data_IF_968458410739
#
_entry.id   IF_968458410739
#
_cell.length_a   1.000
_cell.length_b   1.000
_cell.length_c   1.000
_cell.angle_alpha   90.00
_cell.angle_beta   90.00
_cell.angle_gamma   90.00
#
_symmetry.space_group_name_H-M   'P 1'
#
loop_
_entity.id
_entity.type
_entity.pdbx_description
1 polymer ?
#
# COMPACT_ATOMS: atom_id res chain seq x y z
N UNK A 1 18.63 -26.33 -68.46
CA UNK A 1 17.88 -25.68 -67.66
C UNK A 1 18.05 -24.96 -66.31
N UNK A 2 17.99 -23.85 -66.37
CA UNK A 2 18.51 -23.33 -64.81
C UNK A 2 17.74 -22.74 -63.65
N UNK A 3 18.83 -22.15 -62.99
CA UNK A 3 18.04 -22.01 -61.87
C UNK A 3 17.04 -22.30 -60.76
N UNK A 4 17.06 -22.06 -59.54
CA UNK A 4 16.72 -21.60 -58.59
C UNK A 4 17.23 -21.28 -57.08
N UNK A 5 18.16 -19.75 -57.30
CA UNK A 5 18.46 -19.62 -55.76
C UNK A 5 17.15 -18.73 -55.30
N UNK A 6 17.36 -18.88 -54.32
CA UNK A 6 16.60 -17.76 -53.62
C UNK A 6 16.91 -18.36 -51.83
N UNK A 7 17.67 -16.81 -50.89
CA UNK A 7 17.56 -17.18 -49.89
C UNK A 7 17.01 -16.04 -48.87
N UNK A 8 16.88 -16.63 -47.18
CA UNK A 8 16.28 -15.75 -46.47
C UNK A 8 16.53 -16.19 -45.17
N UNK A 9 17.53 -16.21 -44.55
CA UNK A 9 17.44 -14.81 -43.97
C UNK A 9 16.18 -14.76 -42.63
N UNK A 10 15.85 -14.40 -41.67
CA UNK A 10 15.57 -13.72 -40.70
C UNK A 10 14.72 -14.63 -39.27
N UNK A 11 15.82 -13.75 -38.40
CA UNK A 11 15.10 -13.47 -36.84
C UNK A 11 14.38 -14.33 -36.73
N UNK A 12 14.98 -15.02 -35.36
CA UNK A 12 14.67 -14.80 -34.16
C UNK A 12 13.89 -13.37 -33.98
N UNK A 13 13.12 -13.36 -33.29
CA UNK A 13 13.20 -12.81 -31.56
C UNK A 13 12.28 -13.53 -30.89
N UNK A 14 12.76 -13.83 -29.57
CA UNK A 14 12.38 -14.27 -28.51
C UNK A 14 11.48 -12.97 -27.97
N UNK A 15 10.55 -13.32 -28.60
CA UNK A 15 9.66 -11.73 -27.79
C UNK A 15 9.34 -11.91 -26.30
N UNK A 16 10.26 -10.94 -25.65
CA UNK A 16 10.19 -10.80 -24.55
C UNK A 16 8.58 -11.04 -23.93
N UNK A 17 8.87 -12.14 -22.81
CA UNK A 17 7.63 -12.60 -22.01
C UNK A 17 7.17 -11.30 -21.89
N UNK A 18 6.09 -11.40 -21.55
CA UNK A 18 5.20 -10.04 -21.86
C UNK A 18 5.54 -9.75 -20.01
N UNK A 19 5.73 -8.12 -19.91
CA UNK A 19 5.84 -7.78 -18.84
C UNK A 19 4.67 -7.65 -18.61
N UNK A 20 4.16 -8.46 -17.37
CA UNK A 20 2.28 -8.32 -17.11
C UNK A 20 2.01 -6.64 -16.77
N UNK A 21 1.07 -6.50 -17.63
CA UNK A 21 0.51 -5.41 -17.82
C UNK A 21 0.02 -4.53 -16.28
N UNK A 22 0.47 -3.60 -15.60
CA UNK A 22 0.54 -3.34 -14.12
C UNK A 22 -1.32 -2.73 -14.51
N UNK A 23 -2.00 -3.78 -13.18
CA UNK A 23 -3.22 -3.47 -13.19
C UNK A 23 -3.66 -1.60 -13.54
N UNK A 24 -4.34 -1.62 -13.96
CA UNK A 24 -4.88 0.50 -14.15
C UNK A 24 -5.47 0.64 -12.89
N UNK A 25 -5.99 -0.04 -11.80
CA UNK A 25 -6.11 0.04 -10.68
C UNK A 25 -5.23 0.52 -9.72
N UNK A 26 -3.98 -0.70 -9.56
CA UNK A 26 -2.83 0.02 -9.04
C UNK A 26 -1.87 0.99 -9.66
N UNK A 27 -2.40 1.13 -10.48
CA UNK A 27 -1.41 2.74 -11.61
C UNK A 27 -2.27 4.08 -10.47
N UNK A 28 -3.44 3.78 -10.45
CA UNK A 28 -3.83 4.65 -9.72
C UNK A 28 -3.94 5.10 -8.55
N UNK A 29 -3.47 4.06 -7.40
CA UNK A 29 -3.29 4.34 -6.47
C UNK A 29 -2.02 5.09 -6.42
N UNK A 30 -0.85 4.21 -7.08
CA UNK A 30 0.41 4.95 -7.05
C UNK A 30 0.52 6.26 -7.51
N UNK A 31 -0.43 6.69 -8.45
CA UNK A 31 -0.34 8.49 -9.38
C UNK A 31 -0.27 9.42 -8.00
N UNK A 32 -0.67 8.74 -6.76
CA UNK A 32 -0.32 10.07 -5.80
C UNK A 32 -0.17 9.36 -4.51
N UNK A 33 1.39 10.08 -3.81
CA UNK A 33 1.54 9.70 -2.28
C UNK A 33 0.40 9.61 -1.58
N UNK A 34 -0.79 10.19 -1.60
CA UNK A 34 -1.59 10.25 -0.55
C UNK A 34 -2.13 8.86 -0.75
N UNK A 35 -2.99 8.49 -2.03
CA UNK A 35 -3.39 7.29 -2.05
C UNK A 35 -2.10 5.96 -2.03
N UNK A 36 -1.07 5.95 -2.12
CA UNK A 36 -0.16 5.49 -1.92
C UNK A 36 -0.14 5.40 -0.34
N UNK A 37 -0.05 6.10 0.80
CA UNK A 37 -0.22 6.22 1.72
C UNK A 37 -1.36 5.33 2.25
N UNK A 38 -2.31 5.42 1.61
CA UNK A 38 -3.73 5.28 2.62
C UNK A 38 -3.58 3.85 2.26
N UNK A 39 -3.37 3.41 0.76
CA UNK A 39 -3.24 2.31 0.38
C UNK A 39 -1.88 1.13 1.30
N UNK A 40 -0.94 1.68 1.55
CA UNK A 40 -0.11 1.47 2.64
C UNK A 40 -0.77 0.90 3.88
N UNK A 41 -1.00 2.05 4.96
CA UNK A 41 -1.75 1.75 5.75
C UNK A 41 -2.95 0.60 6.29
N UNK A 42 -3.74 0.08 5.09
CA UNK A 42 -4.98 -0.66 4.77
C UNK A 42 -4.20 -2.09 4.73
N UNK A 43 -3.07 -2.19 3.66
CA UNK A 43 -2.25 -3.53 3.66
C UNK A 43 -1.76 -3.86 4.72
N UNK A 44 -0.54 -2.69 5.70
CA UNK A 44 -0.56 -2.63 6.84
C UNK A 44 -1.33 -3.29 8.56
N UNK A 45 -2.47 -2.78 8.22
CA UNK A 45 -3.48 -3.12 9.07
C UNK A 45 -4.19 -4.99 8.95
N UNK A 46 -4.34 -5.00 7.44
CA UNK A 46 -4.91 -6.29 7.15
C UNK A 46 -3.66 -7.19 7.09
N UNK A 47 -2.30 -7.17 7.01
CA UNK A 47 -1.25 -7.90 7.04
C UNK A 47 -0.89 -8.22 8.94
N UNK A 48 -1.38 -7.42 9.65
CA UNK A 48 -1.39 -7.55 10.96
C UNK A 48 -2.90 -8.55 11.51
N UNK A 49 -3.49 -8.25 10.95
CA UNK A 49 -4.75 -9.27 11.17
C UNK A 49 -4.30 -10.66 10.55
N UNK A 50 -4.02 -10.95 9.43
CA UNK A 50 -3.28 -12.27 9.34
C UNK A 50 -2.23 -12.39 10.02
N UNK A 51 -1.20 -11.81 10.74
CA UNK A 51 -0.61 -12.62 11.41
C UNK A 51 -0.82 -13.14 12.69
N UNK A 52 -2.29 -12.24 13.39
CA UNK A 52 -2.87 -13.84 14.14
C UNK A 52 -3.94 -14.78 14.03
N UNK A 53 -3.74 -15.02 12.96
CA UNK A 53 -4.32 -16.26 12.44
C UNK A 53 -6.12 -16.35 11.35
N UNK A 54 -5.75 -14.90 11.33
CA UNK A 54 -7.31 -14.37 10.15
C UNK A 54 -6.81 -14.91 8.58
N UNK A 55 -7.24 -15.50 8.30
CA UNK A 55 -7.17 -16.20 7.21
C UNK A 55 -8.08 -14.68 6.16
N UNK A 56 -7.93 -13.62 5.47
CA UNK A 56 -7.51 -13.13 4.80
C UNK A 56 -6.95 -13.13 3.12
N UNK A 57 -7.96 -12.61 2.48
CA UNK A 57 -7.37 -12.34 1.07
C UNK A 57 -7.23 -11.12 0.68
N UNK A 58 -6.52 -10.32 0.21
CA UNK A 58 -6.13 -8.86 -0.43
C UNK A 58 -7.19 -8.41 -1.59
N UNK A 59 -8.08 -7.48 -1.34
CA UNK A 59 -8.41 -6.97 -2.35
C UNK A 59 -8.11 -5.38 -3.02
N UNK A 60 -8.19 -4.98 -3.98
CA UNK A 60 -8.02 -3.57 -4.34
C UNK A 60 -9.60 -3.52 -4.99
N UNK A 61 -10.43 -2.45 -4.56
CA UNK A 61 -11.25 -1.81 -4.92
C UNK A 61 -11.29 -0.37 -5.94
N UNK A 62 -12.16 -0.80 -6.89
CA UNK A 62 -12.52 0.47 -7.73
C UNK A 62 -13.23 1.72 -7.29
N UNK A 63 -12.97 2.45 -7.23
CA UNK A 63 -13.41 4.25 -7.01
C UNK A 63 -13.53 5.27 -7.17
N UNK A 64 -14.08 6.12 -6.84
CA UNK A 64 -13.40 7.89 -7.16
C UNK A 64 -11.94 7.76 -6.16
N UNK A 65 -12.13 7.23 -4.94
CA UNK A 65 -10.65 7.17 -4.60
C UNK A 65 -10.33 4.92 -4.32
N UNK A 66 -9.22 4.56 -5.02
CA UNK A 66 -9.13 3.33 -5.10
C UNK A 66 -8.83 2.91 -3.42
N UNK A 67 -9.84 1.80 -3.32
CA UNK A 67 -9.22 1.65 -2.14
C UNK A 67 -8.91 0.00 -1.76
N UNK A 68 -7.95 -0.47 -0.28
CA UNK A 68 -7.63 -1.55 -0.50
C UNK A 68 -8.61 -2.29 0.60
N UNK A 69 -8.92 -3.35 0.85
CA UNK A 69 -10.03 -4.32 1.27
C UNK A 69 -9.41 -5.76 1.38
N UNK A 70 -9.78 -6.48 2.49
CA UNK A 70 -10.17 -7.42 2.61
C UNK A 70 -11.14 -8.73 2.64
N UNK A 71 -11.26 -9.54 2.04
CA UNK A 71 -12.37 -10.65 2.14
C UNK A 71 -12.35 -11.36 3.36
N UNK A 72 -12.85 -11.99 3.88
CA UNK A 72 -12.87 -12.83 4.82
C UNK A 72 -14.56 -14.23 4.59
N UNK A 73 -14.19 -14.98 4.20
CA UNK A 73 -15.81 -15.64 4.04
C UNK A 73 -16.50 -15.17 2.51
N UNK A 74 -17.66 -14.91 2.43
CA UNK A 74 -18.18 -13.93 1.51
C UNK A 74 -18.35 -12.76 1.78
N UNK A 75 -17.52 -12.12 2.88
CA UNK A 75 -17.47 -10.57 3.65
C UNK A 75 -16.59 -10.07 3.35
N UNK A 76 -16.66 -8.64 2.74
CA UNK A 76 -15.71 -8.28 2.91
C UNK A 76 -16.03 -6.97 4.10
N UNK A 77 -14.61 -6.83 4.00
CA UNK A 77 -13.65 -6.22 5.74
C UNK A 77 -13.21 -5.06 5.40
N UNK A 78 -13.20 -3.87 5.49
CA UNK A 78 -12.49 -2.94 5.65
C UNK A 78 -11.70 -2.25 6.59
N UNK A 79 -10.37 -1.80 6.38
CA UNK A 79 -9.40 -1.36 7.78
C UNK A 79 -10.28 -0.02 8.13
N UNK A 80 -10.56 0.29 9.14
CA UNK A 80 -11.19 1.81 9.45
C UNK A 80 -10.65 3.04 9.17
N UNK A 81 -10.92 4.05 9.19
CA UNK A 81 -10.35 5.25 8.51
C UNK A 81 -8.99 5.08 8.96
N UNK A 82 -8.35 5.70 7.38
CA UNK A 82 -6.59 6.03 7.22
C UNK A 82 -6.72 7.65 6.89
N UNK A 83 -5.73 8.30 7.85
CA UNK A 83 -5.39 9.65 8.01
C UNK A 83 -4.95 9.71 7.04
N UNK A 84 -4.58 11.44 5.85
CA UNK A 84 -3.53 11.53 5.45
C UNK A 84 -1.94 11.66 5.25
N UNK A 85 -1.29 12.33 5.04
CA UNK A 85 0.15 12.74 5.05
C UNK A 85 -0.20 14.12 5.69
N UNK A 86 -0.74 14.90 5.14
CA UNK A 86 -0.89 16.46 6.02
C UNK A 86 -1.78 16.30 6.84
N UNK A 87 -1.73 15.40 7.86
CA UNK A 87 -2.65 14.86 9.07
C UNK A 87 -2.20 15.21 10.39
N UNK A 88 -2.44 15.86 11.21
CA UNK A 88 -1.49 16.50 12.74
C UNK A 88 -1.58 15.66 13.61
N UNK A 89 -2.79 14.51 13.46
CA UNK A 89 -2.50 13.54 14.07
C UNK A 89 -0.69 12.29 14.40
N UNK A 90 -0.66 12.00 15.12
CA UNK A 90 0.87 10.93 15.12
C UNK A 90 0.25 9.58 14.34
N UNK A 91 1.33 9.81 13.53
CA UNK A 91 0.63 8.92 12.38
C UNK A 91 1.01 7.69 12.67
N UNK A 92 2.24 7.24 13.46
CA UNK A 92 2.98 5.98 13.78
C UNK A 92 1.88 5.36 14.97
N UNK A 93 1.43 6.09 16.07
CA UNK A 93 0.34 5.93 17.05
C UNK A 93 -0.91 5.83 16.46
N UNK A 94 -1.31 6.10 15.48
CA UNK A 94 -2.42 5.91 14.38
C UNK A 94 -2.35 4.55 13.95
N UNK A 95 -1.39 4.33 13.13
CA UNK A 95 -1.14 3.44 12.65
C UNK A 95 -1.39 1.61 13.55
N UNK A 96 -0.42 2.07 14.57
CA UNK A 96 -0.48 1.39 15.97
C UNK A 96 -1.94 1.15 16.44
N UNK A 97 -2.68 1.98 16.45
CA UNK A 97 -4.16 1.40 17.30
C UNK A 97 -5.14 0.83 16.00
N UNK A 98 -4.71 1.05 14.77
CA UNK A 98 -5.75 0.67 13.55
C UNK A 98 -5.03 -0.70 13.48
N UNK A 99 -4.23 -0.99 13.42
CA UNK A 99 -3.13 -2.48 13.48
C UNK A 99 -4.13 -3.43 14.55
N UNK A 100 -4.53 -2.70 15.98
CA UNK A 100 -5.03 -3.43 17.34
C UNK A 100 -6.31 -3.47 16.74
N UNK A 101 -7.19 -2.42 15.97
CA UNK A 101 -8.52 -2.54 16.00
C UNK A 101 -9.20 -3.70 15.24
N UNK A 102 -10.20 -3.96 15.47
CA UNK A 102 -10.97 -4.98 14.47
C UNK A 102 -11.43 -4.58 12.94
N UNK A 103 -11.56 -5.11 12.41
CA UNK A 103 -11.72 -4.92 10.85
C UNK A 103 -13.02 -4.54 10.68
N UNK A 104 -14.09 -3.34 10.66
CA UNK A 104 -14.98 -3.30 9.83
C UNK A 104 -15.56 -3.59 8.92
N UNK A 105 -16.77 -4.55 9.17
CA UNK A 105 -17.68 -5.39 8.04
C UNK A 105 -18.38 -4.21 7.31
N UNK A 106 -18.31 -4.80 5.96
CA UNK A 106 -18.45 -3.73 4.59
C UNK A 106 -20.55 -4.69 4.34
N UNK A 107 -21.44 -3.99 4.72
CA UNK A 107 -22.85 -4.38 4.40
C UNK A 107 -22.99 -5.00 2.91
N UNK A 108 -21.94 -4.09 2.03
CA UNK A 108 -22.26 -4.91 0.87
C UNK A 108 -21.61 -5.86 0.39
N UNK A 109 -22.59 -7.16 -0.34
CA UNK A 109 -21.85 -8.17 -0.78
C UNK A 109 -21.30 -8.69 -1.57
N UNK A 110 -20.26 -9.26 -1.50
CA UNK A 110 -19.19 -9.85 -2.26
C UNK A 110 -19.64 -9.70 -3.79
N UNK A 111 -20.45 -10.34 -4.21
CA UNK A 111 -20.84 -10.50 -5.86
C UNK A 111 -21.86 -9.26 -6.39
N UNK A 112 -22.51 -8.15 -5.37
CA UNK A 112 -22.25 -6.99 -5.91
C UNK A 112 -21.14 -6.01 -5.97
N UNK A 113 -19.89 -6.20 -5.76
CA UNK A 113 -18.82 -6.26 -5.77
C UNK A 113 -18.62 -6.35 -7.40
N UNK A 114 -18.20 -8.16 -7.34
CA UNK A 114 -17.86 -8.18 -8.05
C UNK A 114 -18.70 -8.33 -9.80
N UNK A 115 -19.64 -8.23 -10.03
CA UNK A 115 -20.71 -7.78 -10.69
C UNK A 115 -20.75 -6.19 -11.50
N UNK A 116 -19.88 -5.29 -10.01
CA UNK A 116 -19.73 -3.93 -10.73
C UNK A 116 -18.68 -3.81 -11.68
N UNK A 117 -17.91 -5.32 -11.40
CA UNK A 117 -16.32 -5.15 -12.16
C UNK A 117 -15.26 -4.49 -11.86
N UNK A 118 -14.10 -4.44 -11.98
CA UNK A 118 -12.64 -3.83 -11.62
C UNK A 118 -12.44 -4.10 -10.12
N UNK A 119 -12.61 -5.62 -9.25
CA UNK A 119 -12.56 -5.77 -8.21
C UNK A 119 -11.11 -6.56 -8.67
N UNK A 120 -9.73 -6.33 -8.10
CA UNK A 120 -8.61 -7.52 -8.01
C UNK A 120 -8.36 -8.02 -7.04
N UNK A 121 -7.75 -9.01 -6.80
CA UNK A 121 -6.80 -9.93 -5.98
C UNK A 121 -5.75 -9.49 -5.94
N UNK A 122 -4.46 -9.40 -4.56
CA UNK A 122 -3.66 -9.08 -4.77
C UNK A 122 -2.88 -11.03 -4.58
N UNK A 123 -1.94 -10.99 -5.32
CA UNK A 123 -1.66 -12.23 -5.24
C UNK A 123 -0.44 -12.75 -4.14
N UNK A 124 -1.68 -13.57 -3.25
CA UNK A 124 -0.55 -13.76 -1.42
C UNK A 124 0.99 -13.98 -1.39
N UNK A 125 1.89 -13.06 -0.74
CA UNK A 125 3.43 -12.97 -1.14
C UNK A 125 3.67 -12.35 0.22
N UNK A 126 5.46 -12.14 -0.36
CA UNK A 126 6.11 -11.90 0.96
C UNK A 126 6.39 -10.04 0.90
N UNK A 127 5.37 -9.62 -0.26
CA UNK A 127 5.47 -7.99 -0.45
C UNK A 127 4.37 -7.17 0.67
N UNK A 128 3.88 -8.16 1.19
CA UNK A 128 2.68 -7.38 1.59
C UNK A 128 3.33 -6.95 3.49
N UNK A 129 4.16 -8.16 3.77
CA UNK A 129 4.78 -7.59 4.82
C UNK A 129 5.86 -6.48 4.93
N UNK A 130 6.84 -6.56 3.74
CA UNK A 130 7.61 -5.17 3.12
C UNK A 130 6.62 -3.97 3.19
N UNK A 131 5.48 -3.96 2.53
CA UNK A 131 4.41 -2.76 2.46
C UNK A 131 4.27 -2.39 3.61
N UNK A 132 3.65 -3.44 4.88
CA UNK A 132 4.00 -3.22 6.38
C UNK A 132 4.52 -2.37 6.63
N UNK A 133 6.30 -2.63 6.61
CA UNK A 133 7.39 -2.02 7.48
C UNK A 133 7.82 -0.94 6.34
N UNK A 134 7.45 -0.72 5.26
CA UNK A 134 7.28 0.67 4.70
C UNK A 134 6.66 2.24 5.41
N UNK A 135 5.17 1.32 5.22
CA UNK A 135 4.43 2.21 5.88
C UNK A 135 4.61 2.59 7.25
N UNK A 136 4.97 1.69 7.70
CA UNK A 136 5.56 2.34 9.75
C UNK A 136 6.45 3.31 9.49
N UNK A 137 7.94 2.68 8.83
CA UNK A 137 9.10 3.65 8.09
C UNK A 137 8.55 5.14 8.27
N UNK A 138 7.55 5.67 6.97
CA UNK A 138 6.86 6.61 6.54
C UNK A 138 6.16 6.97 7.51
N UNK A 139 5.40 6.53 8.62
CA UNK A 139 4.13 6.92 9.53
C UNK A 139 5.67 7.27 10.53
N UNK A 140 6.69 6.99 10.71
CA UNK A 140 7.84 7.44 11.78
C UNK A 140 8.23 8.82 11.32
N UNK A 141 8.66 8.83 9.99
CA UNK A 141 9.53 9.58 9.77
C UNK A 141 8.27 10.70 9.81
N UNK A 142 7.22 10.73 8.87
CA UNK A 142 6.32 12.01 9.26
C UNK A 142 6.24 12.56 10.59
N UNK A 143 6.08 11.84 11.51
CA UNK A 143 5.85 11.98 12.91
C UNK A 143 6.77 12.89 13.15
N UNK A 144 8.35 12.56 12.77
CA UNK A 144 10.04 13.22 12.65
C UNK A 144 9.75 14.53 12.25
N UNK A 145 9.30 14.68 10.60
CA UNK A 145 9.10 16.05 10.39
C UNK A 145 8.54 17.03 11.16
N UNK A 146 6.96 16.45 11.67
CA UNK A 146 6.52 17.53 12.85
C UNK A 146 7.40 17.79 13.25
N UNK A 147 8.09 17.18 14.06
CA UNK A 147 8.96 17.66 15.53
C UNK A 147 9.95 18.31 15.52
N UNK A 148 10.55 18.29 14.30
CA UNK A 148 11.91 18.74 13.49
C UNK A 148 11.22 20.12 13.12
N UNK A 149 9.98 20.38 12.92
CA UNK A 149 9.23 21.40 12.66
C UNK A 149 8.64 22.66 13.81
N UNK A 150 8.80 21.91 14.58
CA UNK A 150 8.54 22.73 16.26
C UNK A 150 9.68 23.32 16.91
N UNK A 151 9.45 24.71 16.94
CA UNK A 151 10.89 25.61 17.85
C UNK A 151 11.24 24.64 19.26
N UNK A 152 12.74 24.59 18.89
CA UNK A 152 13.21 23.87 20.63
C UNK A 152 13.15 24.97 21.35
N UNK A 153 12.67 24.15 22.54
CA UNK A 153 12.20 25.35 23.24
C UNK A 153 12.96 24.72 24.44
N UNK A 154 14.16 25.69 24.86
CA UNK A 154 15.03 25.38 25.90
C UNK A 154 14.94 25.09 26.66
N UNK A 155 15.23 23.47 27.43
CA UNK A 155 14.37 22.90 28.64
C UNK A 155 15.26 23.19 29.48
N UNK A 156 15.52 24.55 30.11
CA UNK A 156 16.29 25.03 30.66
C UNK A 156 15.38 25.99 32.08
N UNK A 157 15.57 25.17 33.27
CA UNK A 157 14.10 26.09 34.04
C UNK A 157 14.82 27.79 34.58
N UNK A 158 15.65 28.09 33.35
CA UNK A 158 15.90 29.58 33.47
C UNK A 158 16.26 30.41 32.22
N UNK A 159 16.07 30.52 31.71
CA UNK A 159 15.91 32.08 30.62
C UNK A 159 14.75 32.16 29.80
N UNK A 160 14.66 33.88 30.01
CA UNK A 160 14.02 34.65 28.55
C UNK A 160 14.96 34.56 27.48
N UNK A 161 15.18 33.31 26.65
CA UNK A 161 15.94 33.25 25.37
C UNK A 161 14.91 32.90 24.11
N UNK A 162 14.95 33.80 23.34
CA UNK A 162 14.53 33.99 22.00
C UNK A 162 14.46 32.19 21.61
N UNK A 163 13.19 32.01 21.42
CA UNK A 163 12.96 30.83 20.53
C UNK A 163 14.10 30.93 19.34
N UNK A 164 14.82 29.94 18.95
CA UNK A 164 15.44 29.84 17.89
C UNK A 164 14.48 29.36 17.02
N UNK A 165 13.80 29.18 15.46
CA UNK A 165 13.06 28.72 14.94
C UNK A 165 13.55 27.05 14.75
N UNK A 166 12.70 26.57 14.29
CA UNK A 166 13.32 25.15 14.19
C UNK A 166 14.79 24.95 12.73
N UNK A 167 15.64 23.83 13.08
CA UNK A 167 16.91 23.83 12.58
C UNK A 167 16.69 23.37 10.99
N UNK A 168 17.35 24.14 10.14
CA UNK A 168 17.23 24.33 8.89
C UNK A 168 17.45 22.89 8.24
N UNK A 169 19.04 22.01 8.70
CA UNK A 169 19.90 21.11 8.67
C UNK A 169 18.56 19.82 9.35
N UNK A 170 17.98 20.01 9.65
CA UNK A 170 17.27 19.08 10.80
C UNK A 170 15.83 18.60 9.79
N UNK A 171 15.38 19.97 9.26
CA UNK A 171 14.57 20.02 8.77
C UNK A 171 14.65 19.66 7.75
N UNK A 172 15.40 20.37 6.56
CA UNK A 172 16.00 19.08 5.39
C UNK A 172 16.20 17.92 5.33
N UNK A 173 16.51 17.40 6.50
CA UNK A 173 16.54 15.80 6.25
C UNK A 173 15.30 15.03 6.48
N UNK A 174 14.63 15.44 8.02
CA UNK A 174 13.55 14.93 7.99
C UNK A 174 12.77 15.48 6.60
N UNK A 175 12.28 15.77 5.63
CA UNK A 175 11.72 15.68 4.58
C UNK A 175 12.29 15.01 3.72
N UNK A 176 13.42 14.95 3.23
CA UNK A 176 14.07 13.88 2.51
C UNK A 176 13.92 12.29 2.97
N UNK A 177 13.93 12.51 4.52
CA UNK A 177 13.68 10.86 5.08
C UNK A 177 12.05 10.61 4.53
N UNK A 178 11.30 10.99 4.70
CA UNK A 178 9.74 10.96 4.17
C UNK A 178 9.94 10.47 2.64
N UNK A 179 10.74 11.83 2.16
CA UNK A 179 10.69 11.38 0.24
C UNK A 179 10.96 10.05 0.32
N UNK A 180 11.87 9.45 1.05
CA UNK A 180 12.67 8.30 1.04
C UNK A 180 12.02 7.15 0.70
N UNK A 181 10.96 7.43 2.11
CA UNK A 181 10.16 6.38 2.51
C UNK A 181 8.93 6.08 1.59
N UNK A 182 8.40 6.87 1.10
CA UNK A 182 7.54 7.00 0.29
C UNK A 182 7.99 6.59 -0.89
N UNK A 183 9.26 6.99 -1.78
CA UNK A 183 9.70 5.86 -2.96
C UNK A 183 9.60 4.75 -2.66
N UNK A 184 10.30 4.13 -1.53
CA UNK A 184 10.04 2.62 -0.94
C UNK A 184 8.77 1.90 -0.97
N UNK A 185 7.96 2.54 0.16
CA UNK A 185 6.43 2.12 -0.08
C UNK A 185 5.63 2.18 -1.49
N UNK A 186 5.83 2.96 -2.20
CA UNK A 186 5.57 3.12 -4.12
C UNK A 186 6.09 2.27 -5.03
N UNK A 187 7.31 1.79 -4.17
CA UNK A 187 7.71 0.51 -5.19
C UNK A 187 7.49 -0.60 -4.74
N UNK A 188 7.16 -0.52 -3.72
CA UNK A 188 7.00 -2.38 -2.83
C UNK A 188 5.44 -2.39 -3.35
N UNK A 189 4.38 -1.16 -3.51
CA UNK A 189 3.02 -1.62 -3.54
C UNK A 189 3.17 -1.73 -5.32
N UNK A 190 4.25 -0.98 -6.06
CA UNK A 190 4.06 -1.14 -7.66
C UNK A 190 4.78 -2.54 -8.05
N UNK A 191 5.00 -3.40 -7.05
CA UNK A 191 5.78 -5.08 -7.16
C UNK A 191 4.37 -6.06 -6.87
N UNK A 192 3.11 -5.49 -6.65
CA UNK A 192 2.09 -5.80 -6.24
C UNK A 192 1.63 -6.68 -7.76
N UNK A 193 1.31 -8.29 -7.11
CA UNK A 193 0.24 -8.57 -8.94
C UNK A 193 -0.73 -8.91 -8.29
N UNK A 194 -1.89 -8.33 -9.08
CA UNK A 194 -3.15 -8.43 -8.83
C UNK A 194 -4.01 -8.96 -10.09
N UNK A 195 -4.67 -10.12 -9.98
CA UNK A 195 -6.03 -10.32 -10.70
C UNK A 195 -7.05 -10.00 -10.67
N UNK A 196 -8.01 -10.25 -11.79
CA UNK A 196 -9.34 -9.45 -11.57
C UNK A 196 -9.68 -10.68 -10.58
N UNK A 197 -10.62 -10.23 -9.72
CA UNK A 197 -11.46 -11.45 -8.81
C UNK A 197 -12.21 -12.07 -9.80
N UNK A 198 -12.54 -13.82 -9.95
CA UNK A 198 -13.51 -14.29 -10.83
C UNK A 198 -14.43 -14.56 -10.08
N UNK A 199 -15.45 -14.47 -10.30
CA UNK A 199 -16.37 -15.51 -9.00
C UNK A 199 -16.65 -16.78 -8.78
N UNK A 200 -15.59 -17.33 -9.58
CA UNK A 200 -15.23 -18.63 -9.45
C UNK A 200 -14.17 -19.23 -8.35
N UNK A 201 -13.35 -18.11 -7.91
CA UNK A 201 -12.17 -18.68 -6.91
C UNK A 201 -12.42 -18.17 -5.57
N UNK A 202 -13.92 -19.08 -5.06
CA UNK A 202 -14.34 -18.76 -4.04
C UNK A 202 -14.30 -20.40 -3.41
N UNK A 203 -13.73 -21.54 -4.11
CA UNK A 203 -13.20 -22.68 -3.60
C UNK A 203 -12.44 -22.32 -2.22
N UNK A 204 -13.17 -22.91 -0.91
CA UNK A 204 -13.00 -22.76 0.06
C UNK A 204 -12.01 -23.91 0.58
N UNK A 205 -11.63 -24.27 -0.28
CA UNK A 205 -10.74 -25.97 0.07
C UNK A 205 -9.81 -25.75 1.39
N UNK A 206 -9.01 -24.71 0.74
CA UNK A 206 -7.56 -24.51 1.24
C UNK A 206 -7.68 -23.94 2.95
N UNK A 207 -8.64 -23.94 3.50
CA UNK A 207 -9.20 -23.25 5.22
C UNK A 207 -8.79 -24.92 5.98
N UNK A 208 -7.73 -24.84 6.92
CA UNK A 208 -7.70 -25.53 8.12
C UNK A 208 -8.64 -24.62 9.33
N UNK A 209 -9.71 -25.46 9.48
CA UNK A 209 -10.79 -25.32 10.55
C UNK A 209 -9.66 -25.25 12.14
N UNK A 210 -10.45 -24.40 12.58
CA UNK A 210 -9.86 -24.87 14.06
C UNK A 210 -10.17 -25.60 14.62
#
# INVERSE_FOLDING_TARGET
>A
MPSDSFPSSSTAPGARAGAARRPALLEQLLHSDELTYRAGQAVAVIHAHRQRGHWLRLLLLPGATPEVAALLGERLQRPGASVGLGSSLGHAQHLLGRCGAPLGTDPAPLHALVAAGGVLEVIPGSLEAQVAAFTQTLAGALDAQVRAAQPVAARGLFSFRRSRGPDPDVSVRAEQDVQEALRALRGALGDFQAVPLRGAALDWDDVPLP
#
